data_IF_908646762291
#
_entry.id   IF_908646762291
#
_cell.length_a   1.000
_cell.length_b   1.000
_cell.length_c   1.000
_cell.angle_alpha   90.00
_cell.angle_beta   90.00
_cell.angle_gamma   90.00
#
_symmetry.space_group_name_H-M   'P 1'
#
loop_
_entity.id
_entity.type
_entity.pdbx_description
1 polymer ?
#
# COMPACT_ATOMS: atom_id res chain seq x y z
N UNK A 1 15.08 -8.32 13.68
CA UNK A 1 14.95 -9.47 13.65
C UNK A 1 16.01 -10.76 12.97
N UNK A 2 15.42 -11.59 13.01
CA UNK A 2 16.00 -12.75 11.95
C UNK A 2 15.03 -13.28 10.99
N UNK A 3 15.58 -14.36 9.95
CA UNK A 3 14.81 -14.96 9.23
C UNK A 3 13.44 -14.25 8.26
N UNK A 4 13.80 -13.03 7.84
CA UNK A 4 12.66 -12.35 7.05
C UNK A 4 12.23 -12.95 5.91
N UNK A 5 10.99 -13.09 5.98
CA UNK A 5 10.45 -13.65 4.14
C UNK A 5 9.07 -12.96 4.33
N UNK A 6 9.45 -12.57 2.74
CA UNK A 6 8.32 -12.34 1.96
C UNK A 6 6.88 -12.90 2.08
N UNK A 7 6.04 -12.58 1.91
CA UNK A 7 4.80 -13.62 1.93
C UNK A 7 3.39 -13.15 1.29
N UNK A 8 3.44 -12.13 1.11
CA UNK A 8 2.59 -11.27 0.34
C UNK A 8 2.40 -10.24 0.12
N UNK A 9 1.69 -9.38 -0.89
CA UNK A 9 2.00 -7.82 -1.42
C UNK A 9 0.67 -7.56 -1.64
N UNK A 10 0.08 -6.30 -1.52
CA UNK A 10 -0.59 -5.55 -2.19
C UNK A 10 -0.37 -4.34 -2.83
N UNK A 11 -1.25 -3.35 -3.59
CA UNK A 11 -1.09 -1.79 -3.77
C UNK A 11 -1.91 -0.93 -3.01
N UNK A 12 -1.52 0.03 -2.58
CA UNK A 12 -2.46 1.19 -2.37
C UNK A 12 -2.67 1.68 -3.62
N UNK A 13 -4.01 2.02 -3.32
CA UNK A 13 -5.25 2.88 -4.54
C UNK A 13 -4.98 3.89 -4.40
N UNK A 14 -5.07 4.95 -5.65
CA UNK A 14 -6.29 5.93 -5.69
C UNK A 14 -7.72 5.78 -6.07
N UNK A 15 -8.29 6.99 -5.22
CA UNK A 15 -9.67 6.85 -4.98
C UNK A 15 -9.91 8.14 -5.51
N UNK A 16 -11.17 8.66 -5.52
CA UNK A 16 -11.75 9.67 -6.25
C UNK A 16 -13.12 9.74 -6.69
N UNK A 17 -13.79 10.73 -7.26
CA UNK A 17 -14.92 10.87 -7.61
C UNK A 17 -15.17 9.91 -9.03
N UNK A 18 -16.52 9.23 -9.25
CA UNK A 18 -16.41 8.40 -10.89
C UNK A 18 -16.73 9.33 -11.76
N UNK A 19 -16.71 10.28 -11.87
CA UNK A 19 -16.95 11.13 -13.10
C UNK A 19 -15.53 11.70 -13.33
N UNK A 20 -14.72 11.81 -12.28
CA UNK A 20 -12.83 11.57 -13.15
C UNK A 20 -13.30 13.01 -13.61
N UNK A 21 -13.44 13.71 -12.72
CA UNK A 21 -13.74 15.28 -13.30
C UNK A 21 -12.11 15.96 -13.85
N UNK A 22 -10.97 15.43 -13.74
CA UNK A 22 -9.72 16.05 -13.86
C UNK A 22 -8.92 14.80 -14.98
N UNK A 23 -9.51 13.67 -15.28
CA UNK A 23 -9.29 12.38 -15.77
C UNK A 23 -7.93 11.79 -15.24
N UNK A 24 -7.56 11.63 -14.10
CA UNK A 24 -6.51 10.97 -13.72
C UNK A 24 -6.85 9.12 -13.54
N UNK A 25 -8.16 8.75 -14.01
CA UNK A 25 -7.89 7.26 -14.43
C UNK A 25 -7.24 6.91 -15.21
N UNK A 26 -6.41 5.66 -14.78
CA UNK A 26 -5.43 4.46 -15.44
C UNK A 26 -4.17 5.27 -15.53
N UNK A 27 -3.78 6.16 -15.06
CA UNK A 27 -2.55 6.64 -15.52
C UNK A 27 -1.44 5.99 -13.97
N UNK A 28 -0.45 6.76 -14.15
CA UNK A 28 0.29 6.05 -13.34
C UNK A 28 0.72 6.69 -11.83
N UNK A 29 0.68 6.41 -10.54
CA UNK A 29 0.39 6.46 -9.73
C UNK A 29 1.51 8.38 -9.32
N UNK A 30 2.48 8.35 -10.34
CA UNK A 30 3.44 9.80 -10.26
C UNK A 30 2.82 10.54 -10.94
N UNK A 31 2.20 10.50 -12.67
CA UNK A 31 1.70 11.04 -13.22
C UNK A 31 0.11 11.52 -12.42
N UNK A 32 -0.74 10.45 -11.71
CA UNK A 32 -1.80 10.80 -11.51
C UNK A 32 -1.40 12.01 -9.91
N UNK A 33 -0.74 12.00 -9.19
CA UNK A 33 -0.25 12.57 -8.14
C UNK A 33 0.19 13.97 -9.03
N UNK A 34 0.63 14.22 -9.81
CA UNK A 34 1.45 15.62 -10.69
C UNK A 34 -0.42 16.19 -11.25
N UNK A 35 -0.71 15.74 -11.94
CA UNK A 35 -1.94 15.95 -12.30
C UNK A 35 -2.76 16.62 -11.01
N UNK A 36 -3.21 16.10 -10.25
CA UNK A 36 -3.89 16.49 -9.24
C UNK A 36 -3.27 17.34 -8.55
N UNK A 37 -2.29 17.78 -8.04
CA UNK A 37 -1.52 19.06 -8.07
C UNK A 37 -1.54 20.30 -8.79
N UNK A 38 -1.28 19.29 -9.89
CA UNK A 38 -1.51 21.16 -10.92
C UNK A 38 -3.04 21.09 -10.89
N UNK A 39 -3.89 20.30 -11.00
CA UNK A 39 -5.50 20.88 -11.19
C UNK A 39 -5.56 21.56 -9.57
N UNK A 40 -5.59 20.89 -8.44
CA UNK A 40 -5.48 21.06 -7.33
C UNK A 40 -5.44 22.93 -6.89
N UNK A 41 -3.95 23.19 -7.73
CA UNK A 41 -3.48 24.22 -7.69
C UNK A 41 -4.62 25.73 -8.56
N UNK A 42 -4.84 24.80 -9.28
CA UNK A 42 -6.33 26.17 -10.10
C UNK A 42 -7.64 25.80 -8.99
N UNK A 43 -7.69 25.01 -7.99
CA UNK A 43 -9.34 24.36 -7.81
C UNK A 43 -9.86 23.22 -8.29
N UNK A 44 -9.59 22.74 -9.46
CA UNK A 44 -10.39 22.02 -9.99
C UNK A 44 -10.11 20.24 -9.22
N UNK A 45 -9.55 20.01 -8.07
CA UNK A 45 -8.90 19.19 -7.72
C UNK A 45 -8.71 19.13 -5.86
N UNK A 46 -9.30 18.11 -5.60
CA UNK A 46 -8.93 18.34 -3.91
C UNK A 46 -8.39 16.98 -3.82
N UNK A 47 -7.39 16.85 -2.94
CA UNK A 47 -6.58 16.24 -2.58
C UNK A 47 -6.57 15.85 -0.40
N UNK A 48 -6.89 14.44 0.09
CA UNK A 48 -7.36 14.69 0.90
C UNK A 48 -6.07 13.18 1.95
N UNK A 49 -5.11 13.86 2.22
CA UNK A 49 -4.28 13.13 3.24
C UNK A 49 -4.78 12.74 4.62
N UNK A 50 -4.97 11.79 5.11
CA UNK A 50 -4.40 11.18 5.94
C UNK A 50 -4.08 11.94 7.62
N UNK A 51 -3.28 12.58 7.24
CA UNK A 51 -1.92 13.81 8.27
C UNK A 51 -2.20 12.81 9.77
N UNK A 52 -1.86 11.47 9.94
CA UNK A 52 -1.67 11.13 10.58
C UNK A 52 -0.92 10.10 11.06
N UNK A 53 0.33 10.30 10.60
CA UNK A 53 2.06 9.54 10.59
C UNK A 53 1.82 8.30 10.50
N UNK A 54 0.51 7.97 10.03
CA UNK A 54 0.83 6.06 9.95
C UNK A 54 1.48 5.80 8.56
N UNK A 55 1.41 4.18 8.48
CA UNK A 55 1.96 3.77 7.20
C UNK A 55 1.44 4.80 5.82
N UNK A 56 0.23 4.42 5.76
CA UNK A 56 -0.20 5.61 4.44
C UNK A 56 0.30 6.46 4.75
N UNK A 57 0.55 7.51 5.64
CA UNK A 57 0.52 8.54 5.64
C UNK A 57 2.20 8.89 5.18
N UNK A 58 3.00 8.20 5.86
CA UNK A 58 4.21 7.65 5.12
C UNK A 58 4.36 6.99 3.35
N UNK A 59 3.63 6.40 3.15
CA UNK A 59 3.65 6.00 1.38
C UNK A 59 3.25 7.25 0.69
N UNK A 60 2.51 7.81 0.97
CA UNK A 60 1.57 9.19 0.53
C UNK A 60 2.64 10.35 0.16
N UNK A 61 3.78 10.58 1.32
CA UNK A 61 4.43 11.42 1.65
C UNK A 61 5.83 10.94 0.89
N UNK A 62 5.89 9.51 0.69
CA UNK A 62 7.06 9.57 -0.50
C UNK A 62 6.58 9.34 -1.75
N UNK A 63 5.07 9.44 -1.92
CA UNK A 63 4.65 9.31 -3.28
C UNK A 63 5.12 10.71 -3.85
N UNK A 64 4.57 11.79 -3.05
CA UNK A 64 4.52 13.17 -3.28
C UNK A 64 6.06 13.47 -3.28
N UNK A 65 7.15 13.12 -2.98
CA UNK A 65 8.19 13.45 -2.90
C UNK A 65 8.90 12.75 -4.43
N UNK A 66 8.67 11.26 -4.80
CA UNK A 66 9.25 10.88 -6.09
C UNK A 66 8.50 11.47 -7.17
N UNK A 67 7.15 12.09 -6.77
CA UNK A 67 6.60 13.19 -7.96
C UNK A 67 7.46 14.62 -7.93
N UNK A 68 8.31 14.68 -7.19
CA UNK A 68 9.05 16.05 -7.34
C UNK A 68 8.14 17.23 -6.78
N UNK A 69 7.25 16.74 -5.98
CA UNK A 69 6.36 17.68 -5.58
C UNK A 69 6.63 17.81 -3.20
N UNK A 70 6.99 19.09 -3.01
CA UNK A 70 7.21 18.76 -1.55
C UNK A 70 6.19 18.74 -0.70
N UNK A 71 5.36 18.25 0.35
CA UNK A 71 4.31 17.94 0.58
C UNK A 71 4.19 19.25 1.63
N UNK A 72 5.27 19.71 2.36
CA UNK A 72 5.42 21.00 3.44
C UNK A 72 4.63 22.24 2.54
N UNK A 73 4.74 22.47 0.99
CA UNK A 73 4.99 23.15 -0.14
C UNK A 73 3.37 22.97 -0.54
N UNK A 74 2.72 21.63 -0.91
CA UNK A 74 1.26 21.60 -0.85
C UNK A 74 0.77 22.14 0.05
N UNK A 75 0.40 21.32 1.00
CA UNK A 75 0.00 22.05 2.26
C UNK A 75 -0.69 23.20 2.55
N UNK A 76 0.51 24.30 2.38
CA UNK A 76 0.55 25.87 2.61
C UNK A 76 -0.44 26.35 1.07
N UNK A 77 -0.37 25.51 0.13
CA UNK A 77 -0.64 26.29 -1.53
C UNK A 77 -2.02 26.50 -1.03
N UNK A 78 -2.42 27.71 -1.69
CA UNK A 78 -4.17 28.25 -1.97
C UNK A 78 -4.49 27.68 -3.49
N UNK A 79 -5.68 28.00 -3.46
CA UNK A 79 -6.47 28.45 -4.96
C UNK A 79 -6.44 29.89 -5.16
N UNK A 80 -6.65 29.77 -7.05
CA UNK A 80 -7.24 31.16 -6.96
C UNK A 80 -7.97 32.32 -6.32
N UNK A 81 -9.10 31.62 -5.67
CA UNK A 81 -10.21 31.54 -4.82
C UNK A 81 -9.61 31.86 -3.55
N UNK A 82 -8.48 31.40 -2.79
CA UNK A 82 -7.92 31.19 -1.64
C UNK A 82 -8.20 30.62 -0.62
N UNK A 83 -8.71 29.36 -1.04
CA UNK A 83 -8.96 27.90 -0.40
C UNK A 83 -8.00 26.92 -0.41
N UNK A 84 -7.77 26.13 0.56
CA UNK A 84 -6.83 24.98 0.23
C UNK A 84 -7.72 24.01 -0.58
N UNK A 85 -6.80 22.98 -1.14
CA UNK A 85 -6.69 22.03 -1.84
C UNK A 85 -6.54 20.79 -1.59
N UNK A 86 -5.20 20.54 -0.67
CA UNK A 86 -5.22 19.71 0.06
C UNK A 86 -5.37 19.92 1.55
N UNK A 87 -5.90 18.33 1.66
CA UNK A 87 -6.76 18.74 3.31
C UNK A 87 -6.04 17.63 4.06
N UNK A 88 -5.94 17.66 5.30
CA UNK A 88 -5.06 16.75 6.19
C UNK A 88 -6.43 16.10 7.29
N UNK A 89 -6.82 14.94 7.19
CA UNK A 89 -8.08 14.81 8.09
C UNK A 89 -7.08 14.38 9.80
N UNK A 90 -6.34 14.04 10.12
CA UNK A 90 -5.94 13.90 11.16
C UNK A 90 -6.41 12.78 11.78
N UNK A 91 -7.12 11.75 11.10
CA UNK A 91 -7.89 11.09 10.89
C UNK A 91 -7.35 9.27 10.44
N UNK A 92 -8.18 8.02 11.26
CA UNK A 92 -7.86 6.68 10.43
C UNK A 92 -8.52 7.00 9.25
N UNK A 93 -8.34 5.91 8.53
CA UNK A 93 -8.63 5.76 6.63
C UNK A 93 -9.81 5.60 6.39
N UNK A 94 -11.02 4.66 7.14
CA UNK A 94 -12.53 5.56 7.00
C UNK A 94 -12.34 6.73 7.08
N UNK A 95 -12.37 7.57 8.14
CA UNK A 95 -12.53 8.60 8.56
C UNK A 95 -12.15 9.69 6.63
N UNK A 96 -10.53 9.78 6.66
CA UNK A 96 -10.90 10.52 5.38
C UNK A 96 -10.95 9.79 4.19
N UNK A 97 -11.53 8.53 4.19
CA UNK A 97 -12.11 8.35 2.65
C UNK A 97 -13.37 8.79 2.85
N UNK A 98 -13.70 9.04 3.89
CA UNK A 98 -15.29 10.02 4.00
C UNK A 98 -15.63 11.42 3.98
N UNK A 99 -14.13 12.02 4.16
CA UNK A 99 -13.66 13.09 4.22
C UNK A 99 -13.66 13.51 2.43
N UNK A 100 -12.55 12.67 2.01
CA UNK A 100 -12.52 12.75 0.44
C UNK A 100 -13.90 12.64 -0.46
N UNK A 101 -14.97 11.66 0.23
CA UNK A 101 -16.27 11.60 0.06
C UNK A 101 -17.03 13.19 -0.47
N UNK A 102 -16.92 13.20 0.69
CA UNK A 102 -18.05 14.64 0.99
C UNK A 102 -17.35 15.82 -0.12
N UNK A 103 -16.38 15.66 0.01
CA UNK A 103 -15.52 17.06 -0.89
C UNK A 103 -15.52 16.40 -2.35
N UNK A 104 -15.92 15.66 -2.70
CA UNK A 104 -15.70 15.14 -3.97
C UNK A 104 -14.45 15.17 -4.66
N UNK A 105 -13.54 14.43 -3.50
CA UNK A 105 -11.75 14.60 -3.76
C UNK A 105 -11.56 13.29 -3.94
N UNK A 106 -9.83 13.85 -3.99
CA UNK A 106 -8.91 12.23 -4.00
C UNK A 106 -8.31 11.93 -2.53
N UNK A 107 -8.09 10.80 -2.63
CA UNK A 107 -6.74 10.30 -1.58
C UNK A 107 -6.20 8.82 -2.23
N UNK A 108 -5.20 8.60 -1.31
CA UNK A 108 -4.75 7.44 -0.90
C UNK A 108 -5.28 6.53 0.13
N UNK A 109 -5.36 5.24 -0.46
CA UNK A 109 -6.12 3.73 0.01
C UNK A 109 -5.12 2.55 0.40
N UNK A 110 -5.82 2.04 1.45
CA UNK A 110 -4.94 0.59 1.88
C UNK A 110 -6.71 0.14 0.83
N UNK A 111 -5.96 -1.29 0.12
CA UNK A 111 -7.68 -1.54 -0.63
C UNK A 111 -8.46 -2.33 0.24
N UNK A 112 -8.05 -2.68 1.59
CA UNK A 112 -8.97 -3.70 2.16
C UNK A 112 -10.07 -2.58 2.73
N UNK A 113 -9.38 -1.54 3.27
CA UNK A 113 -10.31 -0.44 4.31
C UNK A 113 -11.29 0.49 3.31
N UNK A 114 -10.45 0.86 1.90
CA UNK A 114 -11.53 1.03 0.60
C UNK A 114 -12.77 -0.11 -0.03
N UNK A 115 -11.79 -1.23 0.00
CA UNK A 115 -13.59 -2.21 -0.12
C UNK A 115 -14.97 -2.32 1.13
N UNK A 116 -14.05 -2.29 2.50
CA UNK A 116 -14.56 -2.43 3.25
C UNK A 116 -15.90 -1.11 3.51
N UNK A 117 -15.52 0.09 3.05
CA UNK A 117 -16.34 1.15 2.87
C UNK A 117 -16.91 1.59 2.11
N UNK A 118 -16.67 1.05 0.89
CA UNK A 118 -17.20 0.98 -0.18
C UNK A 118 -18.90 0.09 -0.29
N UNK A 119 -18.26 -1.14 -0.13
CA UNK A 119 -19.19 -2.31 0.01
C UNK A 119 -20.35 -2.41 0.84
N UNK A 120 -19.91 -1.14 1.93
CA UNK A 120 -21.47 -0.81 2.75
C UNK A 120 -21.69 0.72 2.71
N UNK A 121 -21.37 1.09 1.04
CA UNK A 121 -22.41 2.24 0.83
C UNK A 121 -21.48 3.50 2.00
N UNK A 122 -20.66 3.86 2.27
CA UNK A 122 -20.22 4.54 3.26
C UNK A 122 -19.54 5.64 2.48
N UNK A 123 -18.93 5.40 1.56
CA UNK A 123 -18.47 6.37 0.13
C UNK A 123 -18.86 5.67 -1.14
N UNK A 124 -18.85 6.76 -2.05
CA UNK A 124 -19.63 6.48 -3.63
C UNK A 124 -18.35 7.06 -4.43
N UNK A 125 -16.66 7.25 -3.58
CA UNK A 125 -15.53 7.58 -4.63
C UNK A 125 -15.26 5.89 -4.81
N UNK A 126 -14.58 5.96 -6.54
CA UNK A 126 -14.17 4.77 -7.09
C UNK A 126 -12.67 4.73 -7.20
N UNK A 127 -12.15 3.67 -7.26
CA UNK A 127 -10.97 3.43 -7.56
C UNK A 127 -10.38 4.31 -8.82
N UNK A 128 -9.27 4.94 -9.20
CA UNK A 128 -8.49 5.90 -10.32
C UNK A 128 -7.38 5.54 -10.52
N UNK A 129 -7.17 5.01 -9.38
CA UNK A 129 -5.35 3.84 -9.80
C UNK A 129 -5.23 3.29 -9.00
N UNK A 130 -5.46 1.96 -9.55
CA UNK A 130 -5.09 0.29 -9.15
C UNK A 130 -4.32 -0.28 -8.81
N UNK A 131 -2.91 0.29 -9.21
CA UNK A 131 -1.60 -0.26 -8.80
C UNK A 131 -0.59 0.11 -9.55
N UNK A 132 0.57 -0.04 -9.61
CA UNK A 132 1.79 0.77 -9.69
C UNK A 132 3.22 0.03 -9.46
N UNK A 133 4.22 0.35 -9.96
CA UNK A 133 5.70 -0.02 -9.11
C UNK A 133 5.55 1.01 -7.82
N UNK A 134 5.29 2.22 -7.74
CA UNK A 134 5.60 2.95 -6.58
C UNK A 134 4.39 2.96 -5.54
N UNK A 135 3.13 2.16 -5.95
CA UNK A 135 2.06 2.34 -4.83
C UNK A 135 2.28 0.10 -4.31
N UNK A 136 3.53 0.06 -4.83
CA UNK A 136 3.74 -1.67 -4.29
C UNK A 136 3.69 -1.39 -2.75
N UNK A 137 3.05 -2.90 -1.92
CA UNK A 137 3.03 -2.17 -0.36
C UNK A 137 3.40 -4.30 -0.35
N UNK A 138 4.54 -4.36 0.37
CA UNK A 138 5.18 -5.73 -0.02
C UNK A 138 4.96 -6.08 1.60
N UNK A 139 4.24 -7.27 1.96
CA UNK A 139 4.60 -7.88 3.69
C UNK A 139 5.59 -9.03 3.81
N UNK A 140 6.28 -8.50 5.24
CA UNK A 140 7.15 -9.13 5.40
C UNK A 140 7.05 -10.11 6.99
N UNK A 141 7.31 -11.09 7.12
CA UNK A 141 7.25 -11.56 8.26
C UNK A 141 8.62 -11.56 9.02
N UNK A 142 9.26 -10.93 10.02
CA UNK A 142 10.52 -11.10 10.37
C UNK A 142 10.00 -11.95 11.50
N UNK A 143 11.23 -12.96 12.45
CA UNK A 143 11.17 -13.54 13.77
C UNK A 143 11.91 -12.47 14.72
N UNK A 144 11.93 -12.46 15.78
CA UNK A 144 12.13 -11.79 17.06
C UNK A 144 13.49 -12.65 17.06
N UNK A 145 14.66 -11.51 17.28
CA UNK A 145 16.30 -12.51 17.14
C UNK A 145 16.19 -12.91 18.58
N UNK A 146 16.21 -14.27 18.95
CA UNK A 146 15.82 -14.58 20.49
C UNK A 146 17.60 -14.00 21.52
N UNK A 147 18.57 -14.07 20.71
CA UNK A 147 19.44 -13.46 21.30
C UNK A 147 19.09 -11.79 21.99
N UNK A 148 18.29 -10.94 21.43
CA UNK A 148 18.04 -9.66 21.87
C UNK A 148 16.97 -9.63 22.30
N UNK A 149 16.39 -10.63 22.23
CA UNK A 149 14.55 -10.71 22.78
C UNK A 149 14.40 -11.86 23.09
N UNK A 150 14.37 -12.59 24.80
CA UNK A 150 14.74 -13.56 25.65
C UNK A 150 13.16 -14.22 25.58
N UNK A 151 12.35 -13.01 25.69
CA UNK A 151 10.69 -13.08 25.60
C UNK A 151 10.22 -13.88 24.30
N UNK A 152 10.22 -13.36 23.36
CA UNK A 152 10.10 -14.09 22.00
C UNK A 152 9.70 -15.73 21.60
N UNK A 153 8.91 -16.19 21.13
CA UNK A 153 8.84 -17.49 20.85
C UNK A 153 9.09 -18.00 19.77
N UNK A 154 10.58 -18.14 19.59
CA UNK A 154 11.70 -18.18 18.32
C UNK A 154 10.88 -19.09 17.59
N UNK A 155 10.74 -20.75 17.96
CA UNK A 155 10.31 -21.77 17.49
C UNK A 155 8.79 -21.87 16.80
N UNK A 156 7.90 -21.39 17.59
CA UNK A 156 6.64 -21.05 17.40
C UNK A 156 6.44 -20.05 16.32
N UNK A 157 7.28 -19.03 16.29
CA UNK A 157 7.41 -17.55 15.40
C UNK A 157 7.70 -18.75 14.02
N UNK A 158 8.86 -19.10 14.05
CA UNK A 158 9.00 -20.05 12.83
C UNK A 158 8.26 -21.01 12.26
N UNK A 159 7.41 -21.92 12.76
CA UNK A 159 6.13 -22.51 12.26
C UNK A 159 5.34 -21.64 11.80
N UNK A 160 5.32 -20.33 12.30
CA UNK A 160 4.15 -19.56 11.91
C UNK A 160 4.23 -19.01 10.21
N UNK A 161 5.71 -18.74 10.25
CA UNK A 161 6.58 -18.13 8.91
C UNK A 161 6.62 -18.55 7.86
N UNK A 162 7.05 -20.50 8.82
CA UNK A 162 6.56 -21.64 7.51
C UNK A 162 5.41 -21.77 6.79
N UNK A 163 4.22 -21.84 7.89
CA UNK A 163 2.86 -21.97 7.95
C UNK A 163 2.59 -20.66 6.55
N UNK A 164 2.58 -19.40 6.67
CA UNK A 164 2.68 -18.34 5.43
C UNK A 164 2.98 -18.48 4.45
N UNK A 165 4.55 -19.55 4.42
CA UNK A 165 4.83 -19.34 3.11
C UNK A 165 4.94 -20.53 2.28
N UNK A 166 4.01 -21.62 3.13
CA UNK A 166 3.24 -22.82 2.86
C UNK A 166 2.45 -22.44 1.67
N UNK A 167 2.25 -23.77 0.64
CA UNK A 167 0.79 -24.09 -0.08
C UNK A 167 -0.70 -23.14 0.25
N UNK A 168 -0.89 -24.09 1.62
CA UNK A 168 -1.53 -23.50 2.61
C UNK A 168 -1.92 -22.00 2.66
N UNK A 169 -1.04 -21.59 3.43
CA UNK A 169 -1.08 -20.03 3.72
C UNK A 169 -0.89 -19.12 2.08
N UNK A 170 -0.13 -19.57 1.44
CA UNK A 170 -0.10 -18.98 0.15
C UNK A 170 -1.76 -18.70 -0.55
N UNK A 171 -1.82 -19.83 -0.52
CA UNK A 171 -3.94 -20.17 -1.27
C UNK A 171 -5.05 -19.67 -0.31
N UNK A 172 -4.70 -19.22 1.13
CA UNK A 172 -5.27 -18.26 2.05
C UNK A 172 -5.13 -16.97 1.33
N UNK A 173 -3.40 -16.65 1.75
CA UNK A 173 -3.74 -15.25 0.56
C UNK A 173 -4.56 -15.02 -1.07
N UNK A 174 -4.37 -15.87 -1.15
CA UNK A 174 -4.88 -15.82 -2.71
C UNK A 174 -6.07 -15.66 -2.91
N UNK A 175 -7.13 -16.43 -1.53
CA UNK A 175 -8.42 -16.29 -2.04
C UNK A 175 -9.53 -15.26 -0.68
N UNK A 176 -8.55 -14.64 0.33
CA UNK A 176 -9.08 -13.82 1.60
C UNK A 176 -9.87 -12.74 0.93
N UNK A 177 -11.47 -12.31 0.97
CA UNK A 177 -11.53 -11.45 0.65
C UNK A 177 -12.49 -11.41 -0.39
N UNK A 178 -12.08 -12.55 -1.78
CA UNK A 178 -13.12 -12.48 -2.60
C UNK A 178 -14.29 -12.75 -2.54
N UNK A 179 -14.75 -13.84 -1.31
CA UNK A 179 -16.26 -13.85 -0.89
C UNK A 179 -16.71 -12.87 -0.50
N UNK A 180 -15.96 -11.87 -0.23
CA UNK A 180 -16.93 -10.33 0.74
C UNK A 180 -16.77 -9.50 -0.06
N UNK A 181 -15.77 -9.19 -1.22
CA UNK A 181 -15.40 -8.18 -1.63
C UNK A 181 -15.29 -8.51 -3.27
N UNK A 182 -15.22 -9.69 -3.58
CA UNK A 182 -15.39 -9.72 -5.41
C UNK A 182 -13.75 -9.85 -5.75
N UNK A 183 -12.89 -9.77 -4.67
CA UNK A 183 -11.19 -9.68 -5.32
C UNK A 183 -10.21 -9.83 -3.58
N UNK A 184 -9.60 -10.39 -4.18
CA UNK A 184 -8.54 -10.56 -3.00
C UNK A 184 -7.67 -9.47 -2.49
N UNK A 185 -7.68 -9.53 -0.80
CA UNK A 185 -7.25 -8.83 -0.11
C UNK A 185 -5.25 -8.51 -0.22
N UNK A 186 -5.00 -9.41 -0.57
CA UNK A 186 -3.20 -9.86 -0.60
C UNK A 186 -3.53 -10.77 -1.97
N UNK A 187 -1.80 -10.50 -2.67
CA UNK A 187 -1.48 -10.94 -3.38
C UNK A 187 -0.43 -12.11 -2.76
N UNK A 188 -0.12 -14.13 -3.35
CA UNK A 188 0.64 -14.41 -2.66
C UNK A 188 1.92 -14.79 -3.16
N UNK A 189 2.58 -13.94 -2.54
CA UNK A 189 4.48 -13.80 -3.31
C UNK A 189 5.22 -15.36 -3.79
N UNK A 190 5.21 -15.95 -2.72
CA UNK A 190 5.70 -17.30 -2.79
C UNK A 190 5.35 -17.88 -4.18
N UNK A 191 3.96 -18.09 -4.32
CA UNK A 191 3.35 -18.57 -5.45
C UNK A 191 2.99 -18.17 -6.69
N UNK A 192 3.38 -16.25 -6.65
CA UNK A 192 3.36 -15.46 -7.55
C UNK A 192 5.16 -15.73 -8.29
N UNK A 193 6.06 -15.93 -7.31
CA UNK A 193 7.34 -16.02 -7.78
C UNK A 193 7.87 -17.49 -8.23
N UNK A 194 7.45 -18.33 -7.84
CA UNK A 194 7.70 -19.39 -7.96
C UNK A 194 7.01 -19.63 -9.98
N UNK A 195 5.83 -19.22 -10.34
CA UNK A 195 5.21 -19.02 -11.33
C UNK A 195 6.13 -18.50 -12.24
N UNK A 196 6.63 -17.09 -12.01
CA UNK A 196 7.75 -17.05 -12.95
C UNK A 196 6.80 -16.12 -13.78
N UNK A 197 6.00 -15.88 -13.82
CA UNK A 197 5.07 -15.56 -14.99
C UNK A 197 4.81 -13.62 -15.33
N UNK A 198 4.99 -13.57 -14.04
CA UNK A 198 4.57 -11.75 -13.90
C UNK A 198 6.30 -10.95 -13.87
N UNK A 199 6.98 -11.38 -14.74
CA UNK A 199 8.24 -11.14 -14.79
C UNK A 199 8.43 -9.50 -14.26
N UNK A 200 8.00 -8.42 -14.57
CA UNK A 200 8.15 -6.84 -14.22
C UNK A 200 7.74 -6.72 -12.76
N UNK A 201 5.99 -7.31 -12.47
CA UNK A 201 6.03 -7.19 -10.82
C UNK A 201 7.09 -7.75 -10.10
N UNK A 202 7.45 -8.60 -10.52
CA UNK A 202 8.59 -9.71 -9.51
C UNK A 202 9.85 -8.84 -9.04
N UNK A 203 10.08 -8.13 -10.73
CA UNK A 203 11.48 -7.53 -10.31
C UNK A 203 11.35 -6.08 -9.61
N UNK A 204 9.70 -5.50 -9.64
CA UNK A 204 9.31 -4.43 -8.54
C UNK A 204 9.61 -5.15 -7.08
N UNK A 205 8.63 -6.37 -6.63
CA UNK A 205 9.29 -6.47 -5.28
C UNK A 205 10.84 -6.84 -5.31
N UNK A 206 11.37 -7.02 -6.32
CA UNK A 206 12.93 -7.50 -5.58
C UNK A 206 13.61 -6.35 -5.43
N UNK A 207 13.42 -4.81 -6.43
CA UNK A 207 14.26 -3.33 -6.14
C UNK A 207 13.47 -3.02 -4.92
N UNK A 208 12.15 -3.14 -4.32
CA UNK A 208 11.41 -2.52 -3.45
C UNK A 208 12.23 -3.43 -1.68
N UNK A 209 12.08 -4.52 -1.97
CA UNK A 209 11.55 -5.20 -0.81
C UNK A 209 12.52 -6.16 -0.62
N UNK A 210 13.91 -6.52 -1.64
CA UNK A 210 14.87 -7.49 -1.48
C UNK A 210 16.39 -6.48 -0.49
N UNK A 211 16.50 -7.03 0.55
CA UNK A 211 18.32 -6.36 1.35
C UNK A 211 19.51 -7.31 0.70
N UNK A 212 20.88 -6.61 -0.15
CA UNK A 212 21.81 -7.35 -0.80
C UNK A 212 21.10 -8.45 -1.66
N UNK A 213 20.16 -8.66 -2.30
CA UNK A 213 19.68 -9.39 -3.28
C UNK A 213 19.01 -10.53 -3.10
N UNK A 214 18.30 -10.77 -2.28
CA UNK A 214 17.22 -11.73 -0.94
C UNK A 214 16.28 -11.36 -0.25
N UNK A 215 15.47 -11.96 -0.58
CA UNK A 215 14.40 -11.90 0.91
C UNK A 215 14.67 -11.61 1.94
N UNK A 216 16.01 -12.47 2.42
CA UNK A 216 17.13 -12.53 3.50
C UNK A 216 18.23 -12.74 3.48
N UNK A 217 18.98 -11.71 3.41
CA UNK A 217 20.68 -12.18 3.65
C UNK A 217 20.84 -13.21 4.49
N UNK A 218 22.11 -14.29 3.96
CA UNK A 218 22.42 -15.45 5.07
C UNK A 218 22.58 -15.05 6.31
N UNK A 219 23.69 -14.21 6.27
CA UNK A 219 24.10 -13.00 7.81
C UNK A 219 22.70 -12.82 8.90
N UNK A 220 21.97 -12.54 8.25
CA UNK A 220 19.74 -12.41 9.07
C UNK A 220 19.69 -13.68 9.36
N UNK A 221 19.90 -15.06 9.04
CA UNK A 221 19.39 -16.39 8.87
C UNK A 221 19.96 -17.07 10.10
N UNK A 222 19.21 -17.71 11.11
CA UNK A 222 19.32 -18.02 12.21
C UNK A 222 18.26 -19.34 12.14
N UNK A 223 19.24 -20.59 12.27
CA UNK A 223 18.03 -21.92 11.96
C UNK A 223 16.81 -21.95 11.54
N UNK A 224 17.14 -21.67 10.34
CA UNK A 224 15.72 -21.46 9.39
C UNK A 224 15.26 -22.19 8.58
N UNK A 225 16.08 -23.76 9.12
CA UNK A 225 15.34 -25.05 8.28
C UNK A 225 15.02 -24.91 6.97
N UNK A 226 14.05 -25.33 6.69
CA UNK A 226 14.05 -25.20 5.19
C UNK A 226 13.03 -23.82 4.33
N UNK A 227 12.75 -23.11 5.15
CA UNK A 227 11.93 -21.82 5.18
C UNK A 227 12.90 -20.84 3.75
N UNK A 228 13.88 -21.57 3.15
CA UNK A 228 14.66 -20.64 1.70
C UNK A 228 15.33 -21.83 1.12
N UNK A 229 14.13 -22.96 1.41
CA UNK A 229 14.91 -24.38 -0.16
C UNK A 229 13.89 -24.14 -0.35
#
# INVERSE_FOLDING_TARGET
GVNRKIIAYNFYIFVGPSSDPIGVTGLSPIDALKKIAEEGAKGNAIWVSRGDNSGTHSKEKALWKLAGLNVTILKQQLTPAGTPWYYEAGAGMTATLQLADQKDGYTIADVATFLKTSSTGVIKLVKVVDSGKDTLNVYSAIICNPAKNTRGHYEASLTLVKYMASTEGQQLFATYGTTQYGQTLFKPWITTLKAGTETELIQWVKDYAYIEGSDCPTAYRLNPGDLYS
#
